data_IF_080152744281
#
_entry.id   IF_080152744281
#
_cell.length_a   1.000
_cell.length_b   1.000
_cell.length_c   1.000
_cell.angle_alpha   90.00
_cell.angle_beta   90.00
_cell.angle_gamma   90.00
#
_symmetry.space_group_name_H-M   'P 1'
#
loop_
_entity.id
_entity.type
_entity.pdbx_description
1 polymer ?
#
# COMPACT_ATOMS: atom_id res chain seq x y z
N UNK A 1 -30.73 -51.34 72.59
CA UNK A 1 -30.52 -51.27 71.16
C UNK A 1 -29.55 -49.84 71.16
N UNK A 2 -28.18 -49.81 70.50
CA UNK A 2 -27.25 -49.58 70.69
C UNK A 2 -27.44 -48.11 69.57
N UNK A 3 -26.76 -46.81 70.23
CA UNK A 3 -26.43 -45.50 69.56
C UNK A 3 -24.88 -45.95 68.52
N UNK A 4 -25.60 -45.61 66.95
CA UNK A 4 -24.06 -45.17 66.26
C UNK A 4 -23.32 -44.25 66.34
N UNK A 5 -22.23 -43.89 66.40
CA UNK A 5 -21.56 -42.73 66.35
C UNK A 5 -21.11 -42.28 65.10
N UNK A 6 -21.13 -41.11 64.65
CA UNK A 6 -20.20 -40.64 63.68
C UNK A 6 -19.01 -40.82 63.61
N UNK A 7 -18.85 -41.16 62.01
CA UNK A 7 -16.97 -41.40 61.51
C UNK A 7 -16.24 -40.09 61.98
N UNK A 8 -15.24 -40.68 62.82
CA UNK A 8 -13.65 -40.11 62.36
C UNK A 8 -13.43 -38.78 62.36
N UNK A 9 -13.22 -38.27 63.23
CA UNK A 9 -11.76 -37.37 63.65
C UNK A 9 -11.28 -37.29 61.96
N UNK A 10 -10.83 -36.18 61.31
CA UNK A 10 -9.97 -36.14 60.33
C UNK A 10 -8.64 -35.88 60.96
N UNK A 11 -7.55 -37.06 61.43
CA UNK A 11 -6.35 -36.97 61.91
C UNK A 11 -5.91 -35.69 60.84
N UNK A 12 -5.60 -34.69 61.61
CA UNK A 12 -4.21 -33.67 60.95
C UNK A 12 -2.92 -34.82 60.88
N UNK A 13 -2.90 -34.65 59.87
CA UNK A 13 -1.35 -35.97 59.07
C UNK A 13 -0.36 -35.02 59.67
N UNK A 14 0.65 -35.43 60.43
CA UNK A 14 1.69 -34.75 60.77
C UNK A 14 2.60 -34.06 60.19
N UNK A 15 3.00 -32.73 59.76
CA UNK A 15 3.85 -32.06 58.84
C UNK A 15 5.10 -32.76 58.02
N UNK A 16 5.09 -32.92 57.33
CA UNK A 16 5.88 -34.40 56.43
C UNK A 16 7.12 -33.25 56.66
N UNK A 17 8.25 -33.55 57.26
CA UNK A 17 9.55 -32.94 57.11
C UNK A 17 10.43 -32.58 55.97
N UNK A 18 10.32 -31.40 55.57
CA UNK A 18 10.71 -30.73 53.82
C UNK A 18 12.01 -31.83 53.99
N UNK A 19 11.67 -32.37 52.55
CA UNK A 19 12.96 -33.54 52.23
C UNK A 19 14.80 -32.97 52.72
N UNK A 20 15.38 -33.54 53.60
CA UNK A 20 16.79 -32.40 53.95
C UNK A 20 17.66 -31.92 52.59
N UNK A 21 17.44 -32.67 51.79
CA UNK A 21 18.49 -31.64 50.66
C UNK A 21 17.61 -30.64 49.85
N UNK A 22 16.24 -30.74 49.92
CA UNK A 22 15.48 -29.36 49.81
C UNK A 22 15.61 -28.60 50.82
N UNK A 23 15.98 -28.51 51.88
CA UNK A 23 15.73 -27.96 53.32
C UNK A 23 17.44 -27.14 53.38
N UNK A 24 18.31 -28.17 53.21
CA UNK A 24 20.12 -27.47 53.13
C UNK A 24 19.84 -26.33 51.64
N UNK A 25 19.11 -26.75 50.64
CA UNK A 25 19.43 -26.02 49.37
C UNK A 25 18.68 -24.87 49.38
N UNK A 26 17.40 -24.50 50.62
CA UNK A 26 16.57 -23.31 50.58
C UNK A 26 17.83 -22.28 51.57
N UNK A 27 18.25 -22.99 52.70
CA UNK A 27 19.44 -22.35 53.43
C UNK A 27 20.23 -22.06 52.66
N UNK A 28 21.09 -22.63 52.20
CA UNK A 28 22.34 -22.07 51.29
C UNK A 28 22.02 -20.99 50.22
N UNK A 29 20.25 -20.88 49.85
CA UNK A 29 20.09 -19.95 49.20
C UNK A 29 19.44 -18.51 50.14
N UNK A 30 19.17 -18.89 50.90
CA UNK A 30 19.05 -17.61 51.95
C UNK A 30 20.71 -17.09 52.37
N UNK A 31 21.20 -17.91 52.72
CA UNK A 31 22.66 -17.50 53.05
C UNK A 31 23.34 -16.80 52.34
N UNK A 32 22.67 -17.14 50.73
CA UNK A 32 23.44 -16.30 49.62
C UNK A 32 23.25 -15.11 49.30
N UNK A 33 21.64 -15.00 49.33
CA UNK A 33 20.81 -13.49 49.02
C UNK A 33 21.33 -12.92 50.44
N UNK A 34 20.98 -13.25 51.49
CA UNK A 34 22.04 -12.22 52.65
C UNK A 34 23.39 -11.72 52.76
N UNK A 35 24.33 -12.66 51.96
CA UNK A 35 25.65 -12.02 51.55
C UNK A 35 25.55 -10.75 50.72
N UNK A 36 24.48 -11.21 49.64
CA UNK A 36 24.76 -9.95 48.62
C UNK A 36 24.38 -8.99 48.80
N UNK A 37 22.81 -9.04 49.95
CA UNK A 37 22.63 -7.94 50.89
C UNK A 37 22.87 -6.80 51.47
N UNK A 38 24.23 -7.94 52.66
CA UNK A 38 25.19 -7.33 53.21
C UNK A 38 26.53 -6.51 52.47
N UNK A 39 26.26 -7.05 51.32
CA UNK A 39 27.81 -6.28 50.27
C UNK A 39 27.33 -5.32 49.67
N UNK A 40 25.77 -5.40 49.10
CA UNK A 40 25.11 -4.41 48.23
C UNK A 40 24.12 -3.19 48.46
N UNK A 41 23.70 -4.19 49.22
CA UNK A 41 22.33 -3.60 49.72
C UNK A 41 22.22 -2.28 50.98
N UNK A 42 23.09 -1.87 51.00
CA UNK A 42 23.54 -0.41 51.96
C UNK A 42 23.08 -0.64 52.92
N UNK A 43 22.32 -1.62 53.69
CA UNK A 43 22.19 -1.85 55.12
C UNK A 43 20.52 -1.38 55.03
N UNK A 44 19.56 -2.04 53.66
CA UNK A 44 18.49 -2.04 53.58
C UNK A 44 17.81 -3.03 53.05
N UNK A 45 16.55 -3.59 53.85
CA UNK A 45 16.34 -4.85 52.81
C UNK A 45 15.84 -5.13 51.74
N UNK A 46 16.45 -6.16 51.38
CA UNK A 46 15.28 -6.40 50.26
C UNK A 46 13.95 -6.25 49.22
N UNK A 47 14.12 -5.01 48.73
CA UNK A 47 12.73 -4.96 48.40
C UNK A 47 12.40 -4.64 46.59
N UNK A 48 12.29 -5.60 45.81
CA UNK A 48 12.07 -5.92 44.55
C UNK A 48 11.88 -4.51 43.88
N UNK A 49 10.74 -3.76 43.82
CA UNK A 49 10.38 -2.41 43.28
C UNK A 49 11.31 -1.37 43.58
N UNK A 50 12.03 -1.61 44.88
CA UNK A 50 12.80 -0.16 44.96
C UNK A 50 14.32 -0.67 44.14
N UNK A 51 14.87 -1.89 44.20
CA UNK A 51 16.29 -1.94 43.47
C UNK A 51 15.80 -2.22 41.76
N UNK A 52 14.89 -2.48 41.46
CA UNK A 52 14.52 -1.99 40.13
C UNK A 52 14.26 -0.97 39.64
N UNK A 53 13.80 0.09 40.65
CA UNK A 53 13.88 1.99 40.49
C UNK A 53 15.20 2.54 40.31
N UNK A 54 16.26 1.99 41.46
CA UNK A 54 17.92 2.16 41.43
C UNK A 54 18.63 2.01 40.11
N UNK A 55 18.31 0.59 39.57
CA UNK A 55 18.76 0.34 38.58
C UNK A 55 18.87 0.86 37.23
N UNK A 56 17.32 1.10 37.34
CA UNK A 56 16.58 1.75 35.85
C UNK A 56 17.37 3.58 36.19
N UNK A 57 17.38 3.80 37.18
CA UNK A 57 17.84 5.50 37.24
C UNK A 57 19.65 5.12 37.39
N UNK A 58 20.15 4.50 37.24
CA UNK A 58 21.63 3.96 36.84
C UNK A 58 22.02 3.88 35.55
N UNK A 59 21.07 3.15 34.97
CA UNK A 59 21.07 2.99 33.31
C UNK A 59 20.45 4.09 32.54
N UNK A 60 19.68 4.91 32.95
CA UNK A 60 19.34 6.45 32.44
C UNK A 60 20.78 7.24 32.52
N UNK A 61 21.38 7.43 33.96
CA UNK A 61 22.17 8.66 34.25
C UNK A 61 23.94 7.71 33.07
N UNK A 62 23.81 6.73 32.87
CA UNK A 62 24.51 6.22 32.13
C UNK A 62 24.72 6.25 30.37
N UNK A 63 23.28 6.75 30.18
CA UNK A 63 22.55 7.15 28.69
C UNK A 63 23.34 8.09 28.88
N UNK A 64 22.81 8.91 30.02
CA UNK A 64 23.22 10.93 29.74
C UNK A 64 24.76 11.13 29.45
N UNK A 65 25.13 10.19 30.74
CA UNK A 65 27.11 10.28 30.64
C UNK A 65 27.46 10.27 29.49
N UNK A 66 27.38 8.56 28.90
CA UNK A 66 27.17 8.45 27.37
C UNK A 66 26.92 9.37 26.21
N UNK A 67 26.01 9.92 26.17
CA UNK A 67 25.92 11.54 25.35
C UNK A 67 27.24 12.38 25.70
N UNK A 68 27.09 12.66 26.72
CA UNK A 68 28.10 14.07 27.03
C UNK A 68 29.38 13.34 26.79
N UNK A 69 29.93 12.23 27.04
CA UNK A 69 31.17 11.36 27.02
C UNK A 69 31.01 11.34 24.72
N UNK A 70 30.53 11.37 23.99
CA UNK A 70 30.33 11.35 22.76
C UNK A 70 30.22 12.92 22.51
N UNK A 71 30.14 14.06 23.04
CA UNK A 71 30.26 15.44 22.91
C UNK A 71 32.10 15.57 22.90
N UNK A 72 32.40 15.12 24.24
CA UNK A 72 34.19 15.37 24.33
C UNK A 72 34.98 14.91 23.21
N UNK A 73 34.87 13.45 22.82
CA UNK A 73 35.15 12.61 21.66
C UNK A 73 34.93 13.72 20.12
N UNK A 74 33.70 13.86 20.09
CA UNK A 74 33.76 14.97 18.90
C UNK A 74 34.92 16.51 18.94
N UNK A 75 34.55 16.93 20.26
CA UNK A 75 35.51 17.94 20.83
C UNK A 75 37.30 17.58 20.39
N UNK A 76 37.50 16.21 20.86
CA UNK A 76 39.06 15.80 20.97
C UNK A 76 39.39 15.30 19.18
N UNK A 77 38.15 15.07 18.99
CA UNK A 77 38.38 14.85 17.16
C UNK A 77 38.15 15.56 15.84
N UNK A 78 37.75 16.72 16.65
CA UNK A 78 38.16 18.55 16.00
C UNK A 78 39.72 18.83 16.01
N UNK A 79 40.25 19.09 17.04
CA UNK A 79 41.09 19.20 17.68
C UNK A 79 42.48 18.47 17.46
N UNK A 80 42.65 17.17 17.42
CA UNK A 80 43.90 16.38 16.95
C UNK A 80 43.50 15.41 15.80
N UNK A 81 44.93 15.44 14.97
CA UNK A 81 44.75 14.67 13.59
C UNK A 81 44.41 13.66 13.52
N UNK A 82 43.95 12.64 12.96
CA UNK A 82 42.89 11.52 12.52
C UNK A 82 44.03 10.32 13.46
N UNK A 83 45.44 10.66 13.40
CA UNK A 83 46.13 9.52 14.03
C UNK A 83 46.48 9.63 15.96
N UNK A 84 46.32 11.18 16.05
CA UNK A 84 46.27 11.16 17.01
C UNK A 84 45.58 10.97 18.00
N UNK A 85 44.02 11.37 17.67
CA UNK A 85 43.01 10.77 17.89
C UNK A 85 42.75 9.34 18.37
N UNK A 86 42.83 8.59 17.30
CA UNK A 86 42.91 7.26 17.41
C UNK A 86 43.84 6.90 18.56
N UNK A 87 44.80 7.08 18.90
CA UNK A 87 45.61 6.81 19.71
C UNK A 87 45.16 6.96 20.69
N UNK A 88 44.61 8.07 21.26
CA UNK A 88 44.03 8.84 22.44
C UNK A 88 42.64 8.22 23.11
N UNK A 89 41.80 7.49 21.79
CA UNK A 89 41.06 6.64 21.94
C UNK A 89 40.79 5.43 22.35
N UNK A 90 42.34 4.76 21.90
CA UNK A 90 42.76 3.45 21.76
C UNK A 90 43.26 3.32 23.64
N UNK A 91 44.47 4.19 23.44
CA UNK A 91 45.71 3.99 24.83
C UNK A 91 45.02 4.67 25.96
N UNK A 92 44.74 6.16 25.84
CA UNK A 92 44.51 6.49 26.77
C UNK A 92 42.87 6.70 27.33
N UNK A 93 41.56 6.40 26.41
CA UNK A 93 40.34 6.10 27.46
C UNK A 93 40.17 4.62 26.65
N UNK A 94 40.97 3.69 26.44
CA UNK A 94 41.05 2.20 26.58
C UNK A 94 39.37 1.52 25.39
N UNK A 95 39.28 2.71 24.56
CA UNK A 95 37.90 2.28 24.44
C UNK A 95 38.09 1.78 22.13
N UNK A 96 37.18 0.52 21.70
CA UNK A 96 37.62 0.76 20.64
C UNK A 96 37.12 1.52 19.59
N UNK A 97 37.84 2.11 18.69
CA UNK A 97 37.38 3.18 17.69
C UNK A 97 36.18 3.20 17.02
N UNK A 98 35.79 2.41 16.81
CA UNK A 98 34.28 1.64 16.21
C UNK A 98 33.39 1.89 17.22
N UNK A 99 33.33 2.08 18.78
CA UNK A 99 32.80 2.40 20.06
C UNK A 99 32.54 3.71 20.41
N UNK A 100 33.64 4.13 19.87
CA UNK A 100 34.12 6.06 19.92
C UNK A 100 32.91 6.65 18.41
N UNK A 101 32.87 5.87 17.38
CA UNK A 101 32.40 6.60 16.77
C UNK A 101 30.88 6.10 16.50
N UNK A 102 30.64 5.07 17.30
CA UNK A 102 28.82 4.69 17.68
C UNK A 102 28.58 5.95 18.67
N UNK A 103 29.29 5.99 19.64
CA UNK A 103 28.89 7.38 20.53
C UNK A 103 28.93 8.81 20.34
N UNK A 104 29.83 9.25 19.43
CA UNK A 104 29.80 10.46 18.60
C UNK A 104 28.83 10.49 17.58
N UNK A 105 28.36 9.58 17.06
CA UNK A 105 27.16 9.64 16.11
C UNK A 105 25.59 9.66 17.01
N UNK A 106 25.76 8.99 18.30
CA UNK A 106 24.35 8.77 19.03
C UNK A 106 24.38 10.53 19.81
N UNK A 107 25.47 11.00 20.51
CA UNK A 107 25.35 12.61 20.93
C UNK A 107 25.26 13.29 19.95
N UNK A 108 25.70 13.32 18.40
CA UNK A 108 25.35 14.21 17.14
C UNK A 108 23.57 14.08 17.37
N UNK A 109 23.15 13.13 17.45
CA UNK A 109 21.81 12.93 16.61
C UNK A 109 21.07 13.20 18.04
N UNK A 110 20.94 12.61 19.28
CA UNK A 110 20.04 13.10 20.50
C UNK A 110 20.32 14.23 20.94
N UNK A 111 21.49 14.97 20.25
CA UNK A 111 21.60 16.81 20.49
C UNK A 111 21.22 17.31 19.42
N UNK A 112 20.68 17.12 18.56
CA UNK A 112 20.40 17.93 17.66
C UNK A 112 18.67 18.49 18.08
N UNK A 113 18.62 19.87 17.19
CA UNK A 113 17.74 20.79 17.87
C UNK A 113 16.35 20.15 17.43
N UNK A 114 15.70 19.29 17.06
CA UNK A 114 14.52 18.93 16.93
C UNK A 114 14.79 17.87 18.20
N UNK A 115 15.91 17.57 18.57
CA UNK A 115 15.43 15.72 19.66
C UNK A 115 16.36 16.57 21.26
N UNK A 116 16.68 18.26 21.16
CA UNK A 116 17.60 18.17 22.61
C UNK A 116 16.40 18.46 23.73
N UNK A 117 15.33 18.93 23.19
CA UNK A 117 14.04 19.05 24.36
C UNK A 117 13.57 17.79 25.05
N UNK A 118 14.17 16.37 23.97
CA UNK A 118 13.49 15.05 24.33
C UNK A 118 14.61 14.45 25.01
N UNK A 119 15.92 14.71 24.70
CA UNK A 119 16.95 14.12 25.10
C UNK A 119 16.78 13.23 26.69
N UNK A 120 16.30 13.99 27.31
CA UNK A 120 16.60 12.98 28.68
C UNK A 120 15.25 12.47 28.65
N UNK A 121 13.84 12.25 27.87
CA UNK A 121 13.07 11.02 28.20
C UNK A 121 13.57 9.87 26.79
N UNK A 122 14.85 10.11 26.42
CA UNK A 122 15.05 9.40 25.02
C UNK A 122 16.22 8.58 26.25
N UNK A 123 16.98 9.34 27.03
CA UNK A 123 18.13 8.82 27.77
C UNK A 123 17.45 7.66 28.80
N UNK A 124 16.22 8.03 29.47
CA UNK A 124 15.70 7.03 30.21
C UNK A 124 15.28 5.56 30.14
N UNK A 125 15.24 5.31 28.29
CA UNK A 125 15.14 4.12 27.92
C UNK A 125 16.85 3.45 28.07
N UNK A 126 17.61 3.99 28.64
CA UNK A 126 18.92 3.45 28.76
C UNK A 126 19.96 3.35 27.58
N UNK A 127 21.15 3.47 27.85
CA UNK A 127 22.16 3.34 26.56
C UNK A 127 21.94 2.35 25.31
N UNK A 128 21.27 1.10 25.68
CA UNK A 128 21.37 0.18 24.37
C UNK A 128 20.02 0.11 23.71
N UNK A 129 19.05 1.03 24.31
CA UNK A 129 17.99 1.06 23.47
C UNK A 129 17.92 2.53 22.24
N UNK A 130 18.81 3.58 23.48
CA UNK A 130 18.95 4.67 22.41
C UNK A 130 20.43 4.07 21.04
N UNK A 131 20.60 3.16 21.25
CA UNK A 131 21.84 2.53 20.08
C UNK A 131 20.41 2.28 19.06
N UNK A 132 19.75 1.55 19.20
CA UNK A 132 18.80 0.62 18.35
C UNK A 132 17.74 1.56 17.58
N UNK A 133 17.58 3.06 18.93
CA UNK A 133 16.67 3.55 18.26
C UNK A 133 17.43 4.56 17.34
N UNK A 134 18.99 4.84 17.25
CA UNK A 134 19.59 6.05 16.61
C UNK A 134 19.48 5.80 15.40
N UNK A 135 19.15 4.55 14.78
CA UNK A 135 18.98 4.39 13.25
C UNK A 135 17.60 5.31 13.14
N UNK A 136 16.62 5.13 13.57
CA UNK A 136 15.69 5.67 12.91
C UNK A 136 15.73 7.49 12.70
N UNK A 137 14.46 8.15 11.59
CA UNK A 137 14.45 9.54 11.59
C UNK A 137 14.18 10.31 13.05
N UNK A 138 14.95 11.47 12.54
CA UNK A 138 14.68 12.33 13.85
C UNK A 138 13.30 13.09 14.20
N UNK A 139 12.34 12.94 13.13
CA UNK A 139 11.07 13.27 13.07
C UNK A 139 10.14 12.00 14.02
N UNK A 140 10.33 11.01 13.04
CA UNK A 140 9.69 9.71 14.44
C UNK A 140 10.09 9.29 15.40
N UNK A 141 11.54 9.76 15.79
CA UNK A 141 11.97 9.89 17.13
C UNK A 141 11.19 11.28 18.16
N UNK A 142 11.35 11.85 17.43
CA UNK A 142 10.51 13.47 18.14
C UNK A 142 9.04 13.29 18.64
N UNK A 143 8.25 12.11 17.36
CA UNK A 143 7.14 11.96 17.45
C UNK A 143 6.85 11.13 18.74
N UNK A 144 8.12 10.04 18.85
CA UNK A 144 7.45 8.95 20.10
C UNK A 144 7.47 9.50 21.41
N UNK A 145 8.14 10.75 21.25
CA UNK A 145 8.26 11.28 22.51
C UNK A 145 7.26 12.42 22.94
N UNK A 146 6.60 12.82 21.33
CA UNK A 146 5.11 13.57 21.74
C UNK A 146 4.00 12.51 22.01
N UNK A 147 3.90 11.09 22.25
CA UNK A 147 3.04 10.34 22.16
C UNK A 147 2.71 9.71 20.94
N UNK A 148 3.65 9.97 19.84
CA UNK A 148 3.15 8.66 18.48
C UNK A 148 3.64 7.96 18.80
N UNK A 149 3.92 7.09 18.11
CA UNK A 149 4.68 5.25 17.98
C UNK A 149 5.64 5.44 16.97
N UNK A 150 7.24 4.67 17.22
CA UNK A 150 7.89 4.51 15.95
C UNK A 150 7.71 2.63 16.29
N UNK A 151 7.69 1.92 14.38
CA UNK A 151 7.77 0.93 14.45
C UNK A 151 6.20 0.27 14.57
N UNK A 152 5.28 1.40 14.77
CA UNK A 152 3.91 0.77 15.56
C UNK A 152 4.14 0.63 17.45
N UNK A 153 5.03 0.77 17.50
CA UNK A 153 5.60 1.42 19.42
C UNK A 153 5.11 2.43 20.07
N UNK A 154 4.74 2.61 21.20
CA UNK A 154 4.33 4.09 21.80
C UNK A 154 5.65 4.02 22.93
N UNK A 155 6.29 4.92 23.46
CA UNK A 155 7.37 4.56 24.53
C UNK A 155 7.27 4.21 25.25
N UNK A 156 6.11 3.56 26.04
CA UNK A 156 5.90 3.21 27.30
C UNK A 156 6.16 1.68 26.57
N UNK A 157 5.69 1.15 25.31
CA UNK A 157 5.85 0.13 25.26
C UNK A 157 7.32 -0.53 24.88
N UNK A 158 7.77 0.66 23.93
CA UNK A 158 9.61 0.27 24.36
C UNK A 158 10.48 0.57 25.25
N UNK A 159 10.01 1.42 26.81
CA UNK A 159 10.69 0.79 27.98
C UNK A 159 10.03 -0.16 28.35
N UNK A 160 9.27 -1.07 28.18
CA UNK A 160 8.42 -2.41 28.77
C UNK A 160 9.05 -3.54 28.08
N UNK A 161 9.83 -3.64 26.65
CA UNK A 161 10.24 -4.44 26.39
C UNK A 161 11.32 -4.47 26.84
N UNK A 162 12.24 -5.72 26.22
CA UNK A 162 13.90 -6.07 25.62
C UNK A 162 14.41 -5.63 24.71
N UNK A 163 15.18 -5.26 24.63
CA UNK A 163 16.69 -4.57 23.54
C UNK A 163 16.16 -5.64 22.41
N UNK A 164 16.26 -6.82 22.74
CA UNK A 164 15.95 -8.03 21.90
C UNK A 164 14.49 -7.62 21.24
N UNK A 165 13.76 -7.81 21.67
CA UNK A 165 12.47 -7.40 20.71
C UNK A 165 12.29 -6.22 19.95
N UNK A 166 12.67 -5.44 20.97
CA UNK A 166 12.73 -3.68 19.98
C UNK A 166 13.67 -3.73 18.69
N UNK A 167 14.78 -5.01 18.52
CA UNK A 167 15.85 -4.49 17.45
C UNK A 167 14.85 -5.51 16.69
N UNK A 168 14.37 -6.34 16.57
CA UNK A 168 13.10 -7.65 16.16
C UNK A 168 12.33 -6.63 15.40
N UNK A 169 11.48 -5.88 16.06
CA UNK A 169 10.78 -5.09 15.33
C UNK A 169 11.10 -4.11 14.36
N UNK A 170 12.31 -3.38 14.96
CA UNK A 170 12.40 -2.42 14.03
C UNK A 170 13.59 -3.00 12.59
N UNK A 171 13.89 -4.29 12.97
CA UNK A 171 13.64 -4.87 11.67
C UNK A 171 12.89 -5.41 10.87
N UNK A 172 12.17 -6.02 11.45
CA UNK A 172 10.72 -6.59 10.79
C UNK A 172 10.24 -5.64 10.01
N UNK A 173 9.50 -3.83 10.72
CA UNK A 173 8.94 -2.86 10.19
C UNK A 173 10.01 -2.47 8.84
N UNK A 174 11.20 -2.31 9.23
CA UNK A 174 12.27 -2.20 8.07
C UNK A 174 12.18 -2.85 6.80
N UNK A 175 12.03 -4.66 6.91
CA UNK A 175 12.24 -5.49 5.89
C UNK A 175 10.88 -5.80 5.15
N UNK A 176 9.47 -4.99 5.40
CA UNK A 176 8.44 -5.09 5.52
C UNK A 176 8.35 -3.57 4.56
N UNK A 177 8.88 -2.95 4.65
CA UNK A 177 8.83 -1.45 4.15
C UNK A 177 9.61 -1.73 3.03
N UNK A 178 11.14 -2.22 2.79
CA UNK A 178 11.76 -2.71 1.74
C UNK A 178 10.95 -3.63 0.57
N UNK A 179 10.53 -4.39 1.42
CA UNK A 179 9.43 -5.26 0.84
C UNK A 179 8.29 -4.49 -0.36
N UNK A 180 7.67 -3.55 0.51
CA UNK A 180 6.46 -2.78 -0.31
C UNK A 180 6.99 -2.23 -1.55
N UNK A 181 8.16 -1.59 -0.75
CA UNK A 181 9.00 -0.66 -1.81
C UNK A 181 9.49 -1.65 -3.00
N UNK A 182 10.20 -2.98 -2.85
CA UNK A 182 10.22 -3.11 -3.97
C UNK A 182 9.14 -3.99 -4.95
N UNK A 183 7.78 -4.39 -4.37
CA UNK A 183 6.41 -4.71 -5.45
C UNK A 183 6.34 -3.61 -5.62
N UNK A 184 6.23 -2.42 -5.44
CA UNK A 184 5.63 -0.86 -5.63
C UNK A 184 6.81 -1.21 -7.14
N UNK A 185 7.93 -0.94 -7.10
CA UNK A 185 8.99 -0.65 -8.29
C UNK A 185 8.51 -1.59 -9.31
N UNK A 186 8.62 -3.14 -8.82
CA UNK A 186 8.18 -4.49 -10.05
C UNK A 186 7.16 -4.03 -10.59
N UNK A 187 5.98 -3.25 -9.62
CA UNK A 187 4.36 -2.91 -10.32
C UNK A 187 4.93 -1.82 -11.17
N UNK A 188 5.45 -0.55 -11.06
CA UNK A 188 5.71 0.41 -11.95
C UNK A 188 6.38 -0.11 -12.98
N UNK A 189 7.78 -0.84 -13.40
CA UNK A 189 8.25 -1.17 -13.99
C UNK A 189 7.24 -2.43 -14.93
N UNK A 190 6.29 -3.11 -14.40
CA UNK A 190 5.58 -3.47 -15.19
C UNK A 190 4.27 -3.06 -15.82
N UNK A 191 4.12 -1.93 -14.89
CA UNK A 191 2.96 -0.55 -16.18
C UNK A 191 3.60 0.03 -16.77
N UNK A 192 5.04 -0.22 -16.79
CA UNK A 192 5.65 0.76 -17.97
C UNK A 192 5.98 -0.24 -19.05
N UNK A 193 6.28 -1.51 -18.62
CA UNK A 193 6.71 -2.14 -19.69
C UNK A 193 4.71 -2.31 -20.58
N UNK A 194 4.06 -2.51 -20.16
CA UNK A 194 2.88 -2.89 -20.68
C UNK A 194 2.16 -1.51 -21.52
N UNK A 195 2.42 -0.47 -20.92
CA UNK A 195 2.39 0.85 -21.57
C UNK A 195 2.97 1.14 -22.97
N UNK A 196 4.45 0.39 -22.84
CA UNK A 196 5.07 0.31 -23.85
C UNK A 196 4.67 -0.57 -25.28
N UNK A 197 4.41 -1.45 -24.74
CA UNK A 197 3.51 -2.60 -25.52
C UNK A 197 2.35 -2.54 -26.06
N UNK A 198 1.50 -1.42 -25.59
CA UNK A 198 0.72 -1.08 -25.58
C UNK A 198 0.48 0.01 -26.84
N UNK A 199 1.50 0.74 -27.05
CA UNK A 199 2.12 1.97 -27.69
C UNK A 199 2.44 1.45 -28.77
N UNK A 200 3.37 0.39 -28.83
CA UNK A 200 4.04 -0.47 -30.20
C UNK A 200 3.17 -1.66 -30.74
N UNK A 201 1.88 -1.94 -29.95
CA UNK A 201 0.70 -3.02 -30.58
C UNK A 201 0.18 -1.65 -31.29
N UNK A 202 -0.15 -0.51 -30.83
CA UNK A 202 -1.11 0.64 -31.55
C UNK A 202 -0.56 1.09 -33.24
N UNK A 203 0.60 0.68 -33.44
CA UNK A 203 1.02 1.23 -34.40
C UNK A 203 2.00 0.01 -35.25
N UNK A 204 1.23 -1.62 -34.89
CA UNK A 204 1.82 -2.84 -35.38
C UNK A 204 0.66 -2.85 -37.07
N UNK A 205 0.78 -3.51 -37.81
CA UNK A 205 -0.24 -4.06 -38.91
C UNK A 205 -0.49 -5.28 -38.17
N UNK A 206 -1.25 -5.79 -37.86
CA UNK A 206 -2.03 -6.27 -37.64
C UNK A 206 -2.29 -7.80 -38.73
N UNK A 207 -1.77 -8.85 -37.96
CA UNK A 207 -2.39 -10.04 -39.61
C UNK A 207 -3.69 -10.29 -39.24
N UNK A 208 -4.13 -11.04 -40.73
CA UNK A 208 -5.28 -11.26 -40.27
C UNK A 208 -6.41 -12.15 -39.21
N UNK A 209 -5.61 -12.94 -38.26
CA UNK A 209 -5.90 -13.06 -37.31
C UNK A 209 -6.65 -12.14 -35.97
N UNK A 210 -5.25 -11.14 -36.41
CA UNK A 210 -5.59 -9.49 -35.54
C UNK A 210 -6.62 -9.02 -35.45
N UNK A 211 -7.17 -9.06 -37.35
CA UNK A 211 -7.51 -8.39 -37.50
C UNK A 211 -9.02 -8.63 -37.23
N UNK A 212 -8.89 -10.34 -37.18
CA UNK A 212 -10.39 -10.72 -36.56
C UNK A 212 -10.86 -11.04 -35.33
N UNK A 213 -9.48 -10.64 -34.25
CA UNK A 213 -10.06 -11.36 -33.08
C UNK A 213 -10.14 -9.22 -33.00
N UNK A 214 -9.70 -8.07 -33.47
CA UNK A 214 -10.03 -7.07 -33.20
C UNK A 214 -11.57 -6.73 -33.41
N UNK A 215 -11.90 -7.00 -34.91
CA UNK A 215 -13.38 -7.32 -35.05
C UNK A 215 -14.62 -7.85 -34.22
N UNK A 216 -14.22 -9.11 -33.27
CA UNK A 216 -14.83 -9.56 -31.95
C UNK A 216 -15.07 -8.51 -31.11
N UNK A 217 -13.85 -8.07 -30.87
CA UNK A 217 -13.78 -7.29 -30.01
C UNK A 217 -14.65 -5.78 -29.58
N UNK A 218 -14.29 -5.47 -30.82
CA UNK A 218 -15.35 -4.33 -31.43
C UNK A 218 -16.56 -4.72 -31.55
N UNK A 219 -17.12 -6.06 -31.92
CA UNK A 219 -18.47 -6.31 -31.81
C UNK A 219 -19.22 -6.23 -30.94
N UNK A 220 -18.53 -7.27 -29.87
CA UNK A 220 -19.03 -6.65 -28.10
C UNK A 220 -19.34 -5.91 -27.64
N UNK A 221 -18.45 -4.66 -27.55
CA UNK A 221 -18.25 -3.24 -27.30
C UNK A 221 -19.60 -2.69 -28.37
N UNK A 222 -20.11 -2.99 -29.40
CA UNK A 222 -21.02 -2.70 -30.18
C UNK A 222 -22.25 -3.02 -29.36
N UNK A 223 -21.89 -4.47 -28.96
CA UNK A 223 -23.31 -5.04 -28.57
C UNK A 223 -23.68 -4.62 -27.19
N UNK A 224 -22.59 -4.22 -26.43
CA UNK A 224 -22.94 -3.18 -24.99
C UNK A 224 -23.34 -2.24 -24.82
N UNK A 225 -22.81 -1.37 -25.64
CA UNK A 225 -23.52 -0.06 -26.53
C UNK A 225 -24.80 0.11 -26.05
N UNK A 226 -25.29 -1.10 -27.54
CA UNK A 226 -26.62 -1.32 -27.78
C UNK A 226 -27.08 -1.61 -26.47
N UNK A 227 -26.94 -2.68 -25.52
CA UNK A 227 -27.87 -3.33 -24.93
C UNK A 227 -28.07 -2.34 -23.35
N UNK A 228 -26.86 -1.17 -23.73
CA UNK A 228 -27.15 -0.10 -22.08
C UNK A 228 -28.31 1.20 -22.87
N UNK A 229 -28.17 0.97 -24.14
CA UNK A 229 -29.21 2.18 -24.91
C UNK A 229 -30.27 1.81 -24.65
N UNK A 230 -30.99 0.05 -25.12
CA UNK A 230 -31.93 0.07 -25.06
C UNK A 230 -32.86 -0.76 -24.27
N UNK A 231 -31.82 -0.52 -22.67
CA UNK A 231 -32.13 -1.17 -21.39
C UNK A 231 -31.96 0.15 -20.62
N UNK A 232 -31.06 -0.16 -20.18
CA UNK A 232 -30.85 1.40 -18.66
C UNK A 232 -30.67 2.73 -19.34
N UNK A 233 -30.95 2.94 -20.41
CA UNK A 233 -31.23 4.15 -20.95
C UNK A 233 -32.50 4.74 -21.32
N UNK A 234 -33.20 3.96 -21.94
CA UNK A 234 -34.73 3.75 -22.34
C UNK A 234 -35.80 3.85 -21.18
N UNK A 235 -35.15 2.80 -20.48
CA UNK A 235 -36.30 2.45 -19.06
C UNK A 235 -35.73 4.11 -18.06
N UNK A 236 -34.67 4.41 -18.65
CA UNK A 236 -34.70 5.63 -17.96
C UNK A 236 -35.47 7.01 -18.35
N UNK A 237 -35.37 7.33 -19.68
CA UNK A 237 -36.49 7.93 -20.78
C UNK A 237 -37.90 7.63 -20.34
N UNK A 238 -38.74 6.41 -20.19
CA UNK A 238 -39.88 6.04 -20.13
C UNK A 238 -39.97 6.72 -18.43
N UNK A 239 -39.31 6.08 -17.67
CA UNK A 239 -39.56 6.66 -16.10
C UNK A 239 -39.66 8.21 -16.43
N UNK A 240 -38.61 9.06 -16.68
CA UNK A 240 -38.77 10.51 -16.56
C UNK A 240 -39.99 11.07 -17.51
N UNK A 241 -40.18 10.51 -18.57
CA UNK A 241 -41.95 10.19 -19.41
C UNK A 241 -43.03 10.32 -18.72
N UNK A 242 -43.02 9.32 -17.92
CA UNK A 242 -44.38 8.97 -17.02
C UNK A 242 -44.56 10.35 -15.92
N UNK A 243 -43.71 10.87 -15.36
CA UNK A 243 -43.39 11.85 -14.25
C UNK A 243 -43.63 13.44 -15.26
N UNK A 244 -43.83 13.15 -16.89
CA UNK A 244 -43.72 14.60 -16.93
C UNK A 244 -45.35 15.15 -17.07
N UNK A 245 -45.52 16.10 -16.72
CA UNK A 245 -47.03 16.84 -16.51
C UNK A 245 -46.96 18.22 -17.33
N UNK A 246 -48.41 18.48 -17.42
CA UNK A 246 -48.81 20.16 -18.01
C UNK A 246 -48.19 20.93 -18.06
N UNK A 247 -47.28 21.30 -16.50
CA UNK A 247 -46.41 22.13 -16.19
C UNK A 247 -45.36 22.36 -16.37
N UNK A 248 -44.85 21.01 -16.28
CA UNK A 248 -43.14 20.33 -16.20
C UNK A 248 -43.14 19.61 -17.09
N UNK A 249 -43.02 19.91 -18.84
CA UNK A 249 -42.43 18.97 -19.72
C UNK A 249 -40.86 19.04 -19.61
N UNK A 250 -40.71 17.51 -19.49
CA UNK A 250 -39.12 16.57 -19.80
C UNK A 250 -38.61 16.55 -21.60
N UNK A 251 -39.32 16.91 -22.27
CA UNK A 251 -39.42 16.91 -23.85
C UNK A 251 -37.71 16.87 -24.32
N UNK A 252 -37.89 18.41 -24.25
CA UNK A 252 -36.86 19.32 -24.10
C UNK A 252 -35.50 18.87 -23.89
N UNK A 253 -35.64 18.08 -22.70
CA UNK A 253 -34.55 17.47 -21.89
C UNK A 253 -34.05 16.15 -22.69
N UNK A 254 -34.98 15.24 -22.70
CA UNK A 254 -34.83 14.32 -23.33
C UNK A 254 -34.39 13.92 -24.62
N UNK A 255 -34.88 14.81 -25.68
CA UNK A 255 -34.08 15.61 -27.16
C UNK A 255 -32.84 15.35 -26.73
N UNK A 256 -32.22 16.69 -26.10
CA UNK A 256 -31.37 17.01 -26.26
C UNK A 256 -29.76 15.90 -25.52
N UNK A 257 -30.61 14.58 -24.64
CA UNK A 257 -29.53 13.63 -24.24
C UNK A 257 -29.62 12.82 -25.32
N UNK A 258 -31.09 12.69 -26.58
CA UNK A 258 -30.58 12.16 -27.91
C UNK A 258 -29.48 13.04 -28.63
N UNK A 259 -29.65 14.05 -28.90
CA UNK A 259 -28.98 14.62 -30.02
C UNK A 259 -27.43 14.69 -29.32
N UNK A 260 -27.36 14.38 -28.29
CA UNK A 260 -26.04 14.45 -27.73
C UNK A 260 -25.49 13.24 -28.51
N UNK A 261 -25.92 12.12 -27.78
CA UNK A 261 -25.54 10.74 -28.30
C UNK A 261 -25.27 10.22 -30.12
N UNK A 262 -26.54 11.19 -31.09
CA UNK A 262 -26.45 11.51 -32.24
C UNK A 262 -25.53 12.05 -32.44
N UNK A 263 -25.03 13.05 -31.73
CA UNK A 263 -23.62 14.16 -32.10
C UNK A 263 -22.70 13.11 -32.00
N UNK A 264 -22.01 12.59 -31.25
CA UNK A 264 -20.92 11.56 -30.82
C UNK A 264 -20.91 10.40 -31.98
N UNK A 265 -22.33 9.93 -32.10
CA UNK A 265 -22.49 8.90 -33.07
C UNK A 265 -21.34 9.70 -34.40
N UNK A 266 -22.39 10.73 -34.81
CA UNK A 266 -21.98 11.63 -36.03
C UNK A 266 -20.31 11.84 -36.16
N UNK A 267 -19.56 12.14 -34.69
CA UNK A 267 -18.11 12.20 -35.16
C UNK A 267 -17.34 11.10 -35.17
N UNK A 268 -17.91 9.82 -34.57
CA UNK A 268 -17.24 8.75 -34.92
C UNK A 268 -17.21 8.88 -36.24
N UNK A 269 -18.37 8.45 -37.35
CA UNK A 269 -18.75 8.04 -38.75
C UNK A 269 -17.70 9.33 -39.33
N UNK A 270 -17.94 10.75 -39.31
CA UNK A 270 -16.74 11.72 -39.63
C UNK A 270 -15.22 11.13 -39.18
N UNK A 271 -14.64 10.61 -38.34
CA UNK A 271 -13.51 10.53 -37.93
C UNK A 271 -13.07 9.20 -38.86
N UNK A 272 -13.80 8.45 -39.00
CA UNK A 272 -13.49 7.15 -39.97
C UNK A 272 -14.07 7.10 -41.59
N UNK A 273 -15.01 8.27 -41.53
CA UNK A 273 -15.28 8.81 -43.17
C UNK A 273 -16.15 7.32 -43.57
N UNK A 274 -17.55 7.09 -42.54
CA UNK A 274 -18.49 6.01 -42.88
C UNK A 274 -19.82 7.02 -43.19
N UNK A 275 -20.84 5.94 -43.63
CA UNK A 275 -21.73 6.30 -44.33
C UNK A 275 -22.80 6.39 -43.45
N UNK A 276 -23.82 7.20 -43.72
CA UNK A 276 -25.11 7.44 -42.78
C UNK A 276 -25.61 6.71 -42.48
N UNK A 277 -26.11 5.59 -43.77
CA UNK A 277 -27.38 4.67 -44.09
C UNK A 277 -26.02 3.28 -44.96
N UNK A 278 -25.86 2.31 -44.86
CA UNK A 278 -25.51 1.10 -45.57
C UNK A 278 -25.77 1.45 -46.92
N UNK A 279 -25.50 1.05 -47.81
CA UNK A 279 -26.14 1.52 -49.55
C UNK A 279 -27.06 0.13 -49.60
N UNK A 280 -28.37 0.27 -49.16
CA UNK A 280 -29.02 -0.58 -49.88
C UNK A 280 -29.15 -1.25 -51.18
N UNK A 281 -28.02 -1.73 -51.69
CA UNK A 281 -27.85 -2.54 -53.00
C UNK A 281 -28.62 -3.97 -52.88
N UNK A 282 -29.89 -3.58 -53.18
CA UNK A 282 -31.22 -4.80 -53.13
C UNK A 282 -31.45 -4.97 -54.07
N UNK A 283 -30.22 -5.32 -55.34
CA UNK A 283 -30.19 -5.87 -56.34
C UNK A 283 -30.00 -7.18 -55.89
N UNK A 284 -30.37 -8.12 -55.82
CA UNK A 284 -29.52 -9.51 -55.98
C UNK A 284 -28.79 -10.06 -56.98
N UNK A 285 -27.54 -10.35 -57.13
CA UNK A 285 -26.26 -10.90 -58.13
C UNK A 285 -27.44 -11.45 -59.56
N UNK A 286 -28.64 -12.28 -59.49
CA UNK A 286 -29.19 -13.10 -60.30
C UNK A 286 -30.19 -11.72 -60.93
N UNK A 287 -30.79 -10.84 -60.54
CA UNK A 287 -31.10 -9.58 -61.15
C UNK A 287 -30.58 -9.35 -62.05
N UNK A 288 -29.09 -8.80 -61.86
CA UNK A 288 -28.03 -8.22 -62.57
C UNK A 288 -27.75 -8.91 -64.05
N UNK A 289 -27.97 -10.14 -64.10
CA UNK A 289 -27.63 -11.38 -64.93
C UNK A 289 -28.75 -11.57 -66.36
N UNK A 290 -30.08 -11.36 -65.46
CA UNK A 290 -31.57 -11.35 -66.43
C UNK A 290 -31.06 -9.81 -67.24
N UNK A 291 -30.79 -8.67 -67.22
CA UNK A 291 -31.24 -7.48 -67.13
C UNK A 291 -29.88 -7.26 -68.71
N UNK A 292 -28.74 -8.22 -68.69
CA UNK A 292 -28.21 -8.46 -69.67
C UNK A 292 -28.45 -9.38 -70.78
N UNK A 293 -29.28 -10.42 -70.33
CA UNK A 293 -30.01 -11.55 -71.06
C UNK A 293 -31.44 -10.80 -72.43
N UNK A 294 -31.81 -9.67 -71.91
CA UNK A 294 -33.61 -9.45 -72.95
C UNK A 294 -33.16 -7.96 -73.83
N UNK A 295 -31.61 -7.79 -74.26
CA UNK A 295 -31.62 -6.69 -75.37
C UNK A 295 -30.64 -7.57 -76.41
N UNK A 296 -30.75 -8.99 -76.66
CA UNK A 296 -30.11 -9.89 -77.77
C UNK A 296 -30.71 -9.74 -79.17
N UNK A 297 -32.38 -10.22 -78.85
CA UNK A 297 -33.37 -11.21 -79.95
C UNK A 297 -34.30 -10.47 -79.80
N UNK A 298 -35.31 -9.40 -79.89
CA UNK A 298 -36.01 -8.96 -79.89
C UNK A 298 -36.20 -8.18 -81.38
N UNK A 299 -35.87 -9.25 -82.47
CA UNK A 299 -36.45 -8.43 -84.13
C UNK A 299 -38.06 -8.57 -83.75
N UNK A 300 -38.56 -6.89 -83.94
CA UNK A 300 -40.21 -6.98 -84.00
C UNK A 300 -40.60 -6.97 -85.67
N UNK A 301 -41.56 -8.17 -85.47
CA UNK A 301 -42.04 -8.60 -86.97
C UNK A 301 -42.06 -8.14 -88.03
N UNK A 302 -41.76 -8.45 -89.00
CA UNK A 302 -42.52 -7.27 -90.67
C UNK A 302 -43.48 -6.63 -90.34
N UNK A 303 -44.93 -7.02 -89.56
CA UNK A 303 -46.62 -6.48 -90.02
C UNK A 303 -46.54 -5.26 -88.85
N UNK A 304 -45.75 -5.32 -88.29
CA UNK A 304 -45.84 -4.19 -87.53
C UNK A 304 -44.83 -2.88 -87.16
N UNK A 305 -44.38 -2.80 -88.74
CA UNK A 305 -43.42 -1.90 -89.40
C UNK A 305 -44.34 -1.13 -89.80
N UNK A 306 -45.29 -0.16 -89.20
CA UNK A 306 -46.39 0.59 -89.89
C UNK A 306 -45.50 1.85 -90.77
N UNK A 307 -45.41 1.99 -91.90
CA UNK A 307 -45.30 3.47 -92.72
C UNK A 307 -46.16 4.31 -92.49
N UNK A 308 -45.67 5.68 -92.22
CA UNK A 308 -47.01 7.01 -91.99
C UNK A 308 -46.14 7.74 -91.75
N UNK A 309 -46.04 8.80 -92.42
CA UNK A 309 -45.24 10.25 -92.10
C UNK A 309 -46.55 10.67 -91.32
N UNK A 310 -46.13 11.80 -90.28
CA UNK A 310 -46.77 13.23 -90.54
C UNK A 310 -45.99 14.32 -89.53
N UNK A 311 -45.73 15.37 -90.24
CA UNK A 311 -45.38 16.53 -89.53
C UNK A 311 -45.19 16.95 -88.00
N UNK A 312 -44.41 17.15 -87.18
CA UNK A 312 -43.64 18.80 -87.16
C UNK A 312 -44.26 19.62 -86.87
N UNK A 313 -44.57 19.82 -85.77
CA UNK A 313 -44.83 21.44 -85.30
C UNK A 313 -43.81 21.79 -83.76
N UNK A 314 -42.81 22.94 -84.05
CA UNK A 314 -41.68 22.88 -83.25
C UNK A 314 -42.45 24.35 -82.75
N UNK A 315 -41.85 25.15 -81.21
CA UNK A 315 -42.08 26.58 -81.22
C UNK A 315 -42.83 27.39 -80.40
N UNK A 316 -42.44 28.26 -79.34
CA UNK A 316 -42.85 29.68 -78.67
C UNK A 316 -43.78 29.96 -78.16
N UNK A 317 -43.72 30.18 -77.17
CA UNK A 317 -43.25 31.13 -76.23
C UNK A 317 -43.35 30.81 -74.24
#
# INVERSE_FOLDING_TARGET
MGRKALPMTAEIAPEQPLAPDLMNNLNALAEHQQAIMNKYGEGLPYERERIVHEARFYMAQSAEAMLEAGKRLIIIKENEPHGEFTKIVTERLGMAHRTANLIMKAALKYTSPGLQANSQTLASLGKTKLFELMTEDDEDLAALVEGGTIAGLTLDEVDRMSVRELKAKLRETRDSLEASRRLANEKDQKINELSENRLLNQHRPLGEEGIRQLREEIGLVGFDVKAMLMGRFREGLEKLHSHSGDITSHADYLAGLLNDIEFEINMLRSDFALPHHTPSETVPDWVKDDADAEDADFQLPEHLRGTGQDNGEEAVL
#
